data_IF_667695664765
#
_entry.id   IF_667695664765
#
_cell.length_a   1.000
_cell.length_b   1.000
_cell.length_c   1.000
_cell.angle_alpha   90.00
_cell.angle_beta   90.00
_cell.angle_gamma   90.00
#
_symmetry.space_group_name_H-M   'P 1'
#
loop_
_entity.id
_entity.type
_entity.pdbx_description
1 polymer ?
#
# COMPACT_ATOMS: atom_id res chain seq x y z
N UNK A 1 26.50 -41.59 2.84
CA UNK A 1 26.32 -40.52 1.75
C UNK A 1 25.19 -39.85 2.20
N UNK A 2 25.34 -38.95 3.31
CA UNK A 2 24.12 -37.78 3.77
C UNK A 2 24.33 -36.41 2.77
N UNK A 3 23.84 -36.83 1.14
CA UNK A 3 23.92 -35.50 0.73
C UNK A 3 22.88 -34.20 -0.12
N UNK A 4 21.30 -35.39 -0.11
CA UNK A 4 20.63 -35.29 -0.59
C UNK A 4 19.44 -34.44 0.14
N UNK A 5 19.64 -34.64 1.58
CA UNK A 5 18.16 -33.68 2.12
C UNK A 5 18.05 -32.25 2.26
N UNK A 6 19.47 -31.39 2.07
CA UNK A 6 19.30 -30.27 2.03
C UNK A 6 18.71 -29.79 1.11
N UNK A 7 18.75 -30.24 -0.24
CA UNK A 7 18.76 -29.54 -1.46
C UNK A 7 17.11 -29.55 -1.58
N UNK A 8 16.60 -30.72 -1.26
CA UNK A 8 15.03 -30.65 -1.01
C UNK A 8 14.53 -29.48 -0.32
N UNK A 9 15.31 -29.26 1.23
CA UNK A 9 15.02 -28.30 1.86
C UNK A 9 15.13 -27.00 1.15
N UNK A 10 16.31 -26.61 0.61
CA UNK A 10 16.31 -25.60 -0.14
C UNK A 10 15.25 -24.47 -1.21
N UNK A 11 15.49 -25.93 -1.76
CA UNK A 11 14.28 -25.85 -2.87
C UNK A 11 12.45 -25.01 -2.40
N UNK A 12 12.11 -26.20 -1.56
CA UNK A 12 10.88 -25.34 -0.91
C UNK A 12 11.22 -24.70 -0.30
N UNK A 13 12.27 -23.87 0.48
CA UNK A 13 12.59 -21.92 0.95
C UNK A 13 12.44 -21.48 0.03
N UNK A 14 13.14 -21.84 -1.30
CA UNK A 14 12.62 -20.74 -2.50
C UNK A 14 11.64 -20.79 -3.27
N UNK A 15 10.91 -21.68 -3.28
CA UNK A 15 9.66 -21.95 -3.46
C UNK A 15 8.24 -21.25 -2.93
N UNK A 16 8.78 -21.54 -1.46
CA UNK A 16 7.63 -20.88 -0.33
C UNK A 16 7.60 -19.25 -0.41
N UNK A 17 9.35 -18.70 -0.26
CA UNK A 17 10.10 -17.59 -0.12
C UNK A 17 9.48 -16.40 -1.49
N UNK A 18 9.13 -17.41 -2.65
CA UNK A 18 8.94 -17.03 -3.76
C UNK A 18 7.39 -16.50 -3.98
N UNK A 19 6.41 -17.66 -3.53
CA UNK A 19 5.25 -17.66 -3.13
C UNK A 19 4.68 -16.34 -2.29
N UNK A 20 5.55 -16.39 -1.32
CA UNK A 20 4.79 -14.85 -0.34
C UNK A 20 5.16 -13.92 -1.15
N UNK A 21 6.12 -13.73 -1.88
CA UNK A 21 6.73 -12.41 -2.61
C UNK A 21 5.57 -12.01 -3.59
N UNK A 22 5.03 -13.28 -4.11
CA UNK A 22 3.98 -13.17 -5.35
C UNK A 22 2.96 -12.66 -4.68
N UNK A 23 2.65 -13.33 -3.39
CA UNK A 23 1.12 -12.78 -2.63
C UNK A 23 1.16 -11.30 -2.46
N UNK A 24 2.65 -11.00 -1.58
CA UNK A 24 2.99 -9.52 -1.36
C UNK A 24 2.73 -8.73 -2.77
N UNK A 25 3.15 -8.52 -3.63
CA UNK A 25 2.97 -8.07 -4.72
C UNK A 25 2.03 -7.91 -5.09
N UNK A 26 0.82 -8.98 -5.23
CA UNK A 26 -0.49 -8.39 -5.54
C UNK A 26 -0.97 -8.09 -4.84
N UNK A 27 -0.95 -8.16 -3.25
CA UNK A 27 -1.91 -7.11 -2.34
C UNK A 27 -0.98 -5.74 -2.70
N UNK A 28 0.21 -5.49 -2.79
CA UNK A 28 0.69 -4.05 -2.84
C UNK A 28 0.17 -3.37 -4.19
N UNK A 29 -0.15 -4.25 -5.49
CA UNK A 29 -0.66 -3.94 -6.88
C UNK A 29 -1.99 -3.20 -6.75
N UNK A 30 -2.99 -4.29 -5.98
CA UNK A 30 -4.25 -3.87 -5.58
C UNK A 30 -4.35 -2.33 -4.82
N UNK A 31 -3.45 -2.18 -4.02
CA UNK A 31 -3.61 -0.92 -2.94
C UNK A 31 -2.99 -0.12 -4.19
N UNK A 32 -2.06 0.01 -5.14
CA UNK A 32 -1.29 1.26 -5.97
C UNK A 32 -2.64 1.31 -6.96
N UNK A 33 -3.35 0.14 -7.59
CA UNK A 33 -4.66 1.01 -8.17
C UNK A 33 -5.81 1.46 -7.65
N UNK A 34 -6.06 1.10 -6.28
CA UNK A 34 -6.65 2.14 -5.58
C UNK A 34 -6.21 3.68 -5.36
N UNK A 35 -5.14 3.13 -4.89
CA UNK A 35 -4.34 5.28 -4.74
C UNK A 35 -4.59 5.63 -6.14
N UNK A 36 -4.28 4.82 -7.18
CA UNK A 36 -4.28 5.96 -8.88
C UNK A 36 -5.74 6.23 -9.18
N UNK A 37 -6.82 5.73 -8.29
CA UNK A 37 -7.96 6.18 -8.44
C UNK A 37 -8.77 7.05 -7.85
N UNK A 38 -7.99 6.42 -6.32
CA UNK A 38 -8.03 7.92 -5.17
C UNK A 38 -7.34 9.01 -5.72
N UNK A 39 -6.06 9.41 -6.03
CA UNK A 39 -5.48 10.18 -6.50
C UNK A 39 -6.08 10.77 -7.85
N UNK A 40 -6.54 10.34 -8.79
CA UNK A 40 -7.24 10.78 -9.90
C UNK A 40 -8.66 11.34 -9.66
N UNK A 41 -9.47 10.87 -8.58
CA UNK A 41 -10.86 11.90 -7.81
C UNK A 41 -9.93 12.66 -6.82
N UNK A 42 -8.87 13.06 -6.18
CA UNK A 42 -8.57 14.68 -5.58
C UNK A 42 -7.88 14.87 -6.50
N UNK A 43 -7.28 14.86 -7.22
CA UNK A 43 -6.93 15.87 -8.96
C UNK A 43 -8.27 16.64 -9.14
N UNK A 44 -9.16 15.62 -10.06
CA UNK A 44 -10.53 16.30 -10.43
C UNK A 44 -11.06 17.47 -9.50
N UNK A 45 -10.91 16.69 -8.06
CA UNK A 45 -11.80 17.83 -7.25
C UNK A 45 -11.14 18.59 -6.63
N UNK A 46 -9.75 18.80 -7.08
CA UNK A 46 -9.13 20.36 -7.14
C UNK A 46 -9.32 21.12 -8.44
N UNK A 47 -9.29 20.25 -9.52
CA UNK A 47 -9.52 21.14 -10.80
C UNK A 47 -11.08 21.87 -10.42
N UNK A 48 -12.38 21.35 -10.39
CA UNK A 48 -13.52 21.48 -10.01
C UNK A 48 -13.69 22.92 -8.58
N UNK A 49 -12.78 22.56 -7.54
CA UNK A 49 -12.21 23.66 -6.95
C UNK A 49 -11.28 25.05 -7.57
N UNK A 50 -10.91 24.87 -8.36
CA UNK A 50 -10.05 25.94 -9.50
C UNK A 50 -10.68 26.62 -10.49
N UNK A 51 -11.92 25.42 -11.10
CA UNK A 51 -12.97 26.23 -11.80
C UNK A 51 -14.23 27.31 -11.06
N UNK A 52 -14.09 27.00 -9.81
CA UNK A 52 -15.08 27.47 -8.63
C UNK A 52 -14.69 28.94 -8.33
N UNK A 53 -13.37 28.79 -8.19
CA UNK A 53 -12.79 29.97 -8.23
C UNK A 53 -12.14 31.15 -8.77
N UNK A 54 -11.97 30.34 -9.98
CA UNK A 54 -11.80 30.98 -11.52
C UNK A 54 -12.96 32.24 -11.58
N UNK A 55 -14.68 31.19 -11.46
CA UNK A 55 -15.34 32.13 -11.85
C UNK A 55 -15.62 33.22 -10.90
N UNK A 56 -15.78 32.77 -9.60
CA UNK A 56 -15.90 33.96 -8.31
C UNK A 56 -14.91 35.44 -8.82
N UNK A 57 -13.67 34.77 -9.02
CA UNK A 57 -12.84 36.23 -9.16
C UNK A 57 -12.99 36.77 -10.49
N UNK A 58 -13.67 35.99 -11.80
CA UNK A 58 -13.97 36.94 -12.77
C UNK A 58 -15.25 37.48 -12.41
N UNK A 59 -16.14 37.05 -11.72
CA UNK A 59 -17.64 37.91 -11.20
C UNK A 59 -17.30 38.43 -10.15
N UNK A 60 -15.96 38.90 -9.53
CA UNK A 60 -15.77 39.54 -8.49
C UNK A 60 -16.14 39.75 -7.10
N UNK A 61 -16.56 38.59 -7.20
CA UNK A 61 -17.03 37.91 -5.75
C UNK A 61 -16.52 36.04 -5.33
N UNK A 62 -16.37 35.78 -4.48
CA UNK A 62 -15.92 34.58 -4.52
C UNK A 62 -16.52 33.86 -3.03
N UNK A 63 -17.60 33.08 -3.38
CA UNK A 63 -18.28 32.40 -1.93
C UNK A 63 -17.17 31.16 -1.39
N UNK A 64 -16.67 31.93 -0.31
CA UNK A 64 -15.83 30.70 0.14
C UNK A 64 -16.40 29.59 1.10
N UNK A 65 -17.72 29.83 1.49
CA UNK A 65 -18.55 29.45 2.28
C UNK A 65 -19.47 28.58 1.64
N UNK A 66 -19.93 28.59 0.44
CA UNK A 66 -20.73 27.92 -0.25
C UNK A 66 -21.08 26.27 0.05
N UNK A 67 -22.10 25.59 0.07
CA UNK A 67 -21.92 24.78 0.07
C UNK A 67 -21.11 23.44 -0.64
N UNK A 68 -20.97 24.12 -1.66
CA UNK A 68 -19.88 23.04 -2.82
C UNK A 68 -18.61 23.61 -2.39
N UNK A 69 -18.30 24.66 -2.18
CA UNK A 69 -16.87 25.03 -1.71
C UNK A 69 -16.31 23.84 -0.72
N UNK A 70 -17.32 23.57 0.64
CA UNK A 70 -17.29 23.11 1.57
C UNK A 70 -17.20 21.76 1.31
N UNK A 71 -18.02 21.09 0.29
CA UNK A 71 -18.11 19.78 0.12
C UNK A 71 -16.59 18.97 -0.61
N UNK A 72 -16.40 20.05 -1.56
CA UNK A 72 -15.40 19.79 -2.15
C UNK A 72 -14.19 19.53 -1.19
N UNK A 73 -13.62 20.53 -0.58
CA UNK A 73 -12.58 20.32 0.33
C UNK A 73 -13.28 19.16 1.52
N UNK A 74 -14.10 18.63 1.75
CA UNK A 74 -14.30 17.21 2.75
C UNK A 74 -13.92 16.51 1.88
N UNK A 75 -14.39 16.32 0.53
CA UNK A 75 -13.81 15.06 -0.21
C UNK A 75 -12.44 15.21 -0.52
N UNK A 76 -11.41 16.21 -0.61
CA UNK A 76 -10.30 16.58 -1.08
C UNK A 76 -9.27 16.11 0.32
N UNK A 77 -10.18 16.24 1.67
CA UNK A 77 -9.20 15.81 2.74
C UNK A 77 -9.49 14.21 3.14
N UNK A 78 -10.76 13.97 2.48
CA UNK A 78 -10.67 12.13 2.87
C UNK A 78 -10.23 12.00 1.78
N UNK A 79 -9.55 12.29 0.30
CA UNK A 79 -8.77 11.01 -0.56
C UNK A 79 -7.53 11.75 0.21
N UNK A 80 -7.05 13.00 0.56
CA UNK A 80 -5.31 12.86 1.14
C UNK A 80 -5.41 11.45 2.46
N UNK A 81 -6.12 11.13 3.41
CA UNK A 81 -6.30 10.30 3.88
C UNK A 81 -6.42 9.16 3.77
N UNK A 82 -7.03 8.90 2.78
CA UNK A 82 -7.05 7.76 2.40
C UNK A 82 -6.06 7.00 1.31
N UNK A 83 -4.99 8.26 0.58
CA UNK A 83 -4.07 7.93 0.13
C UNK A 83 -3.39 7.90 1.38
N UNK A 84 -2.81 8.59 2.11
CA UNK A 84 -1.81 8.36 3.58
C UNK A 84 -1.83 6.77 3.91
N UNK A 85 -3.16 6.47 3.96
CA UNK A 85 -3.67 5.19 4.50
C UNK A 85 -2.85 4.03 3.89
N UNK A 86 -3.73 4.53 2.50
CA UNK A 86 -3.02 3.08 1.34
C UNK A 86 -1.19 3.12 1.52
N UNK A 87 -0.68 4.14 1.84
CA UNK A 87 0.95 4.26 1.72
C UNK A 87 1.07 3.87 3.10
N UNK A 88 0.84 3.93 4.04
CA UNK A 88 0.93 3.46 5.07
C UNK A 88 0.69 1.41 5.19
N UNK A 89 -0.06 1.01 4.37
CA UNK A 89 -0.70 -0.31 3.93
C UNK A 89 0.67 -0.70 3.47
N UNK A 90 0.99 -0.04 2.62
CA UNK A 90 2.03 -0.97 1.43
C UNK A 90 3.28 -0.53 2.13
N UNK A 91 3.50 0.02 3.10
CA UNK A 91 4.61 -0.10 3.70
C UNK A 91 5.04 -0.79 4.20
N UNK A 92 3.97 -1.27 5.54
CA UNK A 92 3.54 -2.28 6.58
C UNK A 92 4.08 -3.53 5.27
N UNK A 93 3.32 -3.64 4.74
CA UNK A 93 3.19 -4.96 3.53
C UNK A 93 4.82 -5.11 3.06
N UNK A 94 5.35 -4.35 3.22
CA UNK A 94 7.11 -3.74 2.04
C UNK A 94 8.22 -4.27 3.20
N UNK A 95 8.02 -3.85 4.56
CA UNK A 95 8.77 -3.71 5.43
C UNK A 95 8.67 -4.42 7.00
N UNK A 96 6.96 -5.41 7.15
CA UNK A 96 6.47 -6.05 8.12
C UNK A 96 7.80 -7.52 7.76
N UNK A 97 8.42 -7.95 8.73
CA UNK A 97 9.48 -8.55 8.84
C UNK A 97 9.06 -10.35 8.35
N UNK A 98 9.83 -10.55 7.51
CA UNK A 98 9.70 -11.80 6.43
C UNK A 98 9.72 -12.92 7.95
N UNK A 99 8.75 -13.78 7.87
CA UNK A 99 8.46 -14.94 9.11
C UNK A 99 9.24 -15.58 9.02
N UNK A 100 10.30 -15.85 9.97
CA UNK A 100 11.54 -16.94 10.13
C UNK A 100 10.60 -18.21 9.07
N UNK A 101 11.24 -18.88 8.50
CA UNK A 101 10.95 -19.86 7.91
C UNK A 101 11.12 -21.33 9.12
N UNK A 102 10.48 -22.15 8.83
CA UNK A 102 10.31 -23.48 9.45
C UNK A 102 11.59 -23.42 10.15
N UNK A 103 12.18 -23.15 11.43
CA UNK A 103 13.59 -22.96 11.95
C UNK A 103 13.67 -24.40 12.02
N UNK A 104 15.00 -24.93 11.28
CA UNK A 104 15.65 -25.97 10.73
C UNK A 104 15.88 -27.00 12.42
N UNK A 105 15.21 -27.56 12.96
CA UNK A 105 15.38 -28.56 13.81
C UNK A 105 16.34 -29.29 13.96
N UNK A 106 17.05 -29.93 12.98
CA UNK A 106 17.46 -30.96 12.39
C UNK A 106 19.19 -30.69 13.73
N UNK A 107 19.55 -29.67 13.99
CA UNK A 107 20.70 -30.06 14.74
C UNK A 107 20.81 -29.79 16.11
N UNK A 108 19.64 -30.10 16.47
CA UNK A 108 19.13 -29.90 18.52
C UNK A 108 19.61 -31.51 18.86
N UNK A 109 20.28 -31.77 18.32
CA UNK A 109 20.79 -33.38 18.81
C UNK A 109 22.04 -33.32 19.50
N UNK A 110 23.05 -32.86 19.33
CA UNK A 110 24.44 -33.17 19.93
C UNK A 110 25.19 -32.11 20.82
N UNK A 111 24.13 -31.52 21.63
CA UNK A 111 24.48 -31.26 23.24
C UNK A 111 23.65 -31.80 24.61
N UNK A 112 23.69 -33.38 24.17
CA UNK A 112 23.89 -33.75 25.88
C UNK A 112 24.78 -35.07 25.22
N UNK A 113 26.43 -34.83 26.10
CA UNK A 113 27.17 -35.64 26.64
C UNK A 113 28.61 -35.07 27.32
#
# INVERSE_FOLDING_TARGET
MKKNSNWKANLNRYFFNFHQEVIKAGVIGKKLLTASRTNAHLKDTYEELGRLLEKGVESGEVDWDSAKMRALLHTAKACKKDLEHIDNQVYKIKFSAIPKGPEDISNNEDKKN
#
